data_IF_529730035431
#
_entry.id   IF_529730035431
#
_cell.length_a   1.000
_cell.length_b   1.000
_cell.length_c   1.000
_cell.angle_alpha   90.00
_cell.angle_beta   90.00
_cell.angle_gamma   90.00
#
_symmetry.space_group_name_H-M   'P 1'
#
loop_
_entity.id
_entity.type
_entity.pdbx_description
1 polymer ?
#
# COMPACT_ATOMS: atom_id res chain seq x y z
N UNK A 1 -12.26 -16.95 8.44
CA UNK A 1 -10.59 -16.36 8.59
C UNK A 1 -10.58 -15.06 9.85
N UNK A 2 -9.53 -15.49 10.49
CA UNK A 2 -8.81 -14.55 11.57
C UNK A 2 -8.51 -13.36 11.48
N UNK A 3 -9.15 -12.48 11.82
CA UNK A 3 -9.54 -11.01 11.64
C UNK A 3 -7.57 -10.41 11.96
N UNK A 4 -7.25 -10.19 11.03
CA UNK A 4 -5.58 -9.32 11.46
C UNK A 4 -5.56 -8.16 12.27
N UNK A 5 -5.70 -7.88 12.62
CA UNK A 5 -5.63 -6.43 13.49
C UNK A 5 -4.70 -5.24 12.21
N UNK A 6 -5.38 -4.21 12.07
CA UNK A 6 -5.12 -2.67 11.56
C UNK A 6 -3.99 -2.76 11.69
N UNK A 7 -3.26 -2.67 13.05
CA UNK A 7 -2.26 -2.60 13.05
C UNK A 7 -1.17 -2.94 11.87
N UNK A 8 -1.56 -4.90 11.68
CA UNK A 8 -0.56 -5.83 10.73
C UNK A 8 -0.89 -5.37 9.29
N UNK A 9 -1.81 -4.83 9.22
CA UNK A 9 -3.05 -4.03 7.89
C UNK A 9 -2.04 -3.27 7.47
N UNK A 10 -2.03 -1.92 8.05
CA UNK A 10 -0.96 -0.75 7.92
C UNK A 10 0.76 -1.26 7.84
N UNK A 11 1.30 -1.77 8.78
CA UNK A 11 2.66 -2.20 8.43
C UNK A 11 2.78 -3.07 7.04
N UNK A 12 1.80 -3.88 6.58
CA UNK A 12 2.35 -4.39 5.58
C UNK A 12 1.97 -4.08 4.36
N UNK A 13 0.89 -3.18 4.18
CA UNK A 13 0.34 -2.77 3.01
C UNK A 13 0.02 -1.29 2.68
N UNK A 14 0.33 -0.31 4.02
CA UNK A 14 -0.06 1.13 4.37
C UNK A 14 1.31 1.96 3.45
N UNK A 15 0.60 3.55 3.49
CA UNK A 15 1.45 4.15 2.04
C UNK A 15 3.02 4.18 2.89
N UNK A 16 3.33 4.01 4.47
CA UNK A 16 4.32 4.43 4.62
C UNK A 16 5.73 3.06 4.06
N UNK A 17 4.71 2.09 3.86
CA UNK A 17 5.71 0.55 3.78
C UNK A 17 6.27 0.69 2.32
N UNK A 18 4.99 1.23 1.49
CA UNK A 18 5.54 1.29 0.17
C UNK A 18 6.31 2.46 -0.03
N UNK A 19 6.56 3.79 0.44
CA UNK A 19 7.38 5.05 0.03
C UNK A 19 8.82 4.56 0.36
N UNK A 20 8.99 3.16 1.34
CA UNK A 20 10.29 3.34 1.79
C UNK A 20 11.18 2.39 0.77
N UNK A 21 10.52 1.53 0.32
CA UNK A 21 11.05 0.39 -0.76
C UNK A 21 11.13 1.08 -2.19
N UNK A 22 12.19 0.90 -3.07
CA UNK A 22 11.89 1.37 -4.77
C UNK A 22 10.76 0.80 -5.75
N UNK A 23 11.00 -1.05 -5.22
CA UNK A 23 9.51 -1.91 -5.58
C UNK A 23 8.45 -0.98 -4.87
N UNK A 24 8.32 -1.18 -3.83
CA UNK A 24 6.49 -0.15 -3.47
C UNK A 24 6.37 1.24 -3.64
N UNK A 25 7.25 2.16 -4.20
CA UNK A 25 7.69 3.33 -5.21
C UNK A 25 7.16 3.20 -6.71
N UNK A 26 7.02 2.18 -7.06
CA UNK A 26 7.15 1.71 -8.59
C UNK A 26 5.17 1.00 -8.61
N UNK A 27 4.85 0.39 -7.52
CA UNK A 27 3.62 0.07 -7.09
C UNK A 27 2.90 1.29 -6.95
N UNK A 28 3.13 2.44 -6.62
CA UNK A 28 2.23 3.35 -5.95
C UNK A 28 2.35 4.09 -7.57
N UNK A 29 3.21 4.49 -8.05
CA UNK A 29 3.57 5.27 -9.50
C UNK A 29 1.92 4.44 -10.23
N UNK A 30 2.03 3.50 -10.68
CA UNK A 30 1.35 2.45 -11.57
C UNK A 30 -0.04 2.32 -10.93
N UNK A 31 -0.30 2.55 -9.76
CA UNK A 31 -1.51 2.93 -9.08
C UNK A 31 -1.88 4.38 -9.43
N UNK A 32 -1.39 4.87 -9.39
CA UNK A 32 -1.72 6.55 -9.63
C UNK A 32 -1.73 6.32 -11.13
N UNK A 33 -1.04 5.99 -12.24
CA UNK A 33 -1.35 5.85 -13.54
C UNK A 33 -2.56 5.54 -14.12
N UNK A 34 -2.65 4.28 -12.82
CA UNK A 34 -4.89 3.50 -13.85
C UNK A 34 -5.25 4.29 -12.66
N UNK A 35 -5.18 5.64 -12.25
CA UNK A 35 -6.45 6.67 -11.35
C UNK A 35 -7.05 5.62 -10.84
N UNK A 36 -6.44 5.23 -9.99
CA UNK A 36 -7.34 4.11 -8.85
C UNK A 36 -7.15 5.41 -8.00
N UNK A 37 -8.92 5.04 -7.72
CA UNK A 37 -10.01 5.84 -6.27
C UNK A 37 -9.13 5.72 -5.40
N UNK A 38 -8.42 4.12 -4.95
CA UNK A 38 -7.82 4.51 -3.73
C UNK A 38 -6.59 3.80 -3.90
N UNK A 39 -5.45 4.42 -3.86
CA UNK A 39 -4.35 4.17 -3.96
C UNK A 39 -3.20 3.31 -2.93
N UNK A 40 -3.49 3.35 -1.53
CA UNK A 40 -3.54 2.48 -0.41
C UNK A 40 -4.39 2.11 0.49
N UNK A 41 -4.57 0.88 0.88
CA UNK A 41 -4.54 0.64 2.23
C UNK A 41 -4.65 1.04 3.59
#
# INVERSE_FOLDING_TARGET
MTKGTLLKKRRKSGFRSRIKTKAGQKILRARRTKKRKLIVI
#
